data_IF_231105684432
#
_entry.id   IF_231105684432
#
_cell.length_a   1.000
_cell.length_b   1.000
_cell.length_c   1.000
_cell.angle_alpha   90.00
_cell.angle_beta   90.00
_cell.angle_gamma   90.00
#
_symmetry.space_group_name_H-M   'P 1'
#
loop_
_entity.id
_entity.type
_entity.pdbx_description
1 polymer ?
#
# COMPACT_ATOMS: atom_id res chain seq x y z
N UNK A 1 11.63 -6.39 22.73
CA UNK A 1 12.08 -5.32 23.01
C UNK A 1 11.66 -4.86 24.22
N UNK A 2 11.40 -3.92 24.97
CA UNK A 2 11.11 -3.17 26.65
C UNK A 2 10.28 -2.19 25.96
N UNK A 3 9.07 -2.57 26.49
CA UNK A 3 7.87 -1.38 27.04
C UNK A 3 8.49 -0.74 28.22
N UNK A 4 8.76 0.56 28.25
CA UNK A 4 9.08 1.24 29.60
C UNK A 4 7.82 2.14 29.78
N UNK A 5 7.54 1.82 31.14
CA UNK A 5 6.69 2.60 31.97
C UNK A 5 7.29 3.74 32.98
N UNK A 6 7.01 4.86 32.94
CA UNK A 6 7.60 6.00 33.99
C UNK A 6 6.42 7.15 34.63
N UNK A 7 6.72 7.14 35.75
CA UNK A 7 5.55 7.58 36.75
C UNK A 7 6.50 8.43 37.54
N UNK A 8 5.90 9.52 38.50
CA UNK A 8 6.07 9.95 39.24
C UNK A 8 5.86 9.77 40.85
N UNK A 9 4.16 9.65 40.37
CA UNK A 9 3.77 8.11 41.36
C UNK A 9 3.39 7.11 40.68
N UNK A 10 2.55 6.26 42.21
CA UNK A 10 1.78 4.78 41.60
C UNK A 10 1.07 4.97 40.43
N UNK A 11 1.14 4.08 39.67
CA UNK A 11 -0.15 4.20 38.25
C UNK A 11 -0.98 3.23 38.63
N UNK A 12 -2.48 3.26 38.31
CA UNK A 12 -3.13 2.41 38.80
C UNK A 12 -3.93 2.02 36.79
N UNK A 13 -3.80 0.96 36.57
CA UNK A 13 -4.29 0.90 35.45
C UNK A 13 -5.12 -0.46 35.27
N UNK A 14 -5.44 -0.89 34.35
CA UNK A 14 -6.99 -1.65 33.84
C UNK A 14 -6.34 -2.92 32.59
N UNK A 15 -4.64 -2.90 32.87
CA UNK A 15 -4.10 -3.28 32.18
C UNK A 15 -3.62 -2.70 31.27
N UNK A 16 -2.11 -3.71 30.03
CA UNK A 16 -1.31 -2.75 29.26
C UNK A 16 -1.40 -4.33 28.19
N UNK A 17 -1.34 -3.72 26.61
CA UNK A 17 -1.66 -4.42 25.64
C UNK A 17 -0.60 -3.69 24.83
N UNK A 18 0.14 -4.67 24.14
CA UNK A 18 0.80 -4.44 23.33
C UNK A 18 0.13 -5.29 21.64
N UNK A 19 0.20 -4.12 20.27
CA UNK A 19 -0.66 -4.28 19.51
C UNK A 19 0.56 -4.58 18.06
N UNK A 20 0.62 -5.38 17.56
CA UNK A 20 1.40 -5.59 16.22
C UNK A 20 0.26 -4.91 15.19
N UNK A 21 0.67 -4.69 14.43
CA UNK A 21 -0.24 -3.75 13.10
C UNK A 21 0.49 -4.17 11.98
N UNK A 22 0.19 -4.25 10.78
CA UNK A 22 0.83 -3.74 9.46
C UNK A 22 -0.26 -4.02 8.27
N UNK A 23 0.01 -2.78 7.28
CA UNK A 23 -1.19 -2.74 6.32
C UNK A 23 -0.25 -2.24 5.01
N UNK A 24 -1.18 -2.61 3.98
CA UNK A 24 -0.53 -2.03 2.40
C UNK A 24 -1.88 -0.75 2.39
N UNK A 25 -1.57 0.28 2.30
CA UNK A 25 -2.81 1.56 1.74
C UNK A 25 -2.34 1.78 0.00
N UNK A 26 -3.86 1.50 -0.25
CA UNK A 26 -3.66 2.11 -1.25
C UNK A 26 -4.08 3.51 -1.95
N UNK A 27 -3.60 4.33 -2.27
CA UNK A 27 -4.37 5.89 -2.45
C UNK A 27 -3.82 6.03 -4.47
N UNK A 28 -5.21 6.68 -4.95
CA UNK A 28 -5.50 7.19 -5.87
C UNK A 28 -5.18 8.42 -6.43
N UNK A 29 -4.94 8.86 -7.55
CA UNK A 29 -4.22 10.59 -8.20
C UNK A 29 -5.91 10.95 -8.56
N UNK A 30 -6.31 11.99 -7.86
CA UNK A 30 -7.33 13.20 -7.75
C UNK A 30 -7.72 13.52 -9.44
N UNK A 31 -6.57 12.70 -10.68
CA UNK A 31 -6.87 13.29 -11.70
C UNK A 31 -7.24 12.36 -12.28
N UNK A 32 -7.62 11.32 -12.11
CA UNK A 32 -8.56 9.84 -13.23
C UNK A 32 -9.71 9.96 -12.49
N UNK A 33 -10.18 11.10 -11.41
CA UNK A 33 -11.70 10.92 -11.71
C UNK A 33 -12.45 10.80 -12.44
N UNK A 34 -13.10 9.34 -13.72
CA UNK A 34 -13.80 9.42 -14.48
C UNK A 34 -14.73 8.24 -14.18
N UNK A 35 -13.73 6.98 -14.00
CA UNK A 35 -13.63 5.73 -15.01
C UNK A 35 -13.96 4.71 -13.29
N UNK A 36 -13.07 5.13 -12.66
CA UNK A 36 -12.80 3.89 -11.57
C UNK A 36 -14.00 4.20 -9.94
N UNK A 37 -15.01 5.62 -10.35
CA UNK A 37 -15.73 6.13 -9.69
C UNK A 37 -16.50 5.01 -8.09
N UNK A 38 -16.72 3.45 -8.42
CA UNK A 38 -17.48 2.22 -7.65
C UNK A 38 -16.21 1.82 -6.97
N UNK A 39 -14.97 1.82 -7.88
CA UNK A 39 -13.94 1.64 -6.84
C UNK A 39 -12.99 1.69 -5.75
N UNK A 40 -13.41 3.81 -5.79
CA UNK A 40 -12.42 4.72 -5.06
C UNK A 40 -12.80 4.32 -3.86
N UNK A 41 -14.29 4.15 -3.31
CA UNK A 41 -14.68 4.40 -1.49
C UNK A 41 -14.49 3.33 -1.08
N UNK A 42 -14.18 2.37 -1.67
CA UNK A 42 -14.12 0.53 -1.28
C UNK A 42 -13.06 -0.06 -0.66
N UNK A 43 -11.68 0.72 -1.50
CA UNK A 43 -10.16 -0.29 -1.09
C UNK A 43 -10.10 -0.04 0.03
N UNK A 44 -10.85 -0.93 1.20
CA UNK A 44 -9.97 -0.80 2.30
C UNK A 44 -8.43 -1.46 2.50
N UNK A 45 -7.92 -1.20 3.59
CA UNK A 45 -6.17 -1.39 3.87
C UNK A 45 -6.41 -2.74 4.43
N UNK A 46 -5.39 -3.16 3.73
CA UNK A 46 -5.09 -4.66 3.49
C UNK A 46 -3.69 -5.00 4.26
N UNK A 47 -5.15 -5.79 5.54
CA UNK A 47 -4.27 -6.14 7.04
C UNK A 47 -3.12 -7.16 6.85
N UNK A 48 -1.85 -6.97 6.71
CA UNK A 48 -1.28 -7.70 6.54
C UNK A 48 -0.57 -8.66 7.43
N UNK A 49 -0.47 -7.85 8.88
CA UNK A 49 -0.33 -8.57 10.60
C UNK A 49 -1.48 -7.89 11.22
N UNK A 50 -1.97 -8.37 12.04
CA UNK A 50 -2.72 -7.79 13.46
C UNK A 50 -2.59 -8.80 14.76
N UNK A 51 -2.13 -8.46 15.54
CA UNK A 51 -2.04 -9.62 16.71
C UNK A 51 -1.93 -8.41 18.00
N UNK A 52 -2.74 -8.81 19.20
CA UNK A 52 -2.38 -8.20 20.22
C UNK A 52 -2.00 -9.35 21.26
N UNK A 53 -0.72 -8.67 22.39
CA UNK A 53 -0.75 -9.62 23.42
C UNK A 53 -1.00 -8.86 24.70
N UNK A 54 -1.67 -9.12 25.52
CA UNK A 54 -1.42 -8.74 26.75
C UNK A 54 -0.20 -8.79 27.56
N UNK A 55 0.43 -7.51 28.10
CA UNK A 55 1.57 -7.68 28.30
C UNK A 55 1.31 -7.51 30.12
N UNK A 56 0.31 -7.17 30.59
CA UNK A 56 0.21 -7.31 31.73
C UNK A 56 -1.39 -6.59 32.30
N UNK A 57 -1.62 -7.61 33.45
CA UNK A 57 -3.04 -7.51 33.38
C UNK A 57 -3.42 -6.19 34.66
N UNK A 58 -4.49 -6.20 34.77
CA UNK A 58 -5.04 -4.81 35.92
C UNK A 58 -4.11 -5.00 37.54
N UNK A 59 -3.78 -3.64 37.38
CA UNK A 59 -2.66 -3.76 38.60
C UNK A 59 -2.35 -2.42 39.20
N UNK A 60 -0.86 -2.20 39.33
CA UNK A 60 -0.55 -0.85 40.03
C UNK A 60 0.86 -0.82 39.76
N UNK A 61 1.23 -0.47 38.88
CA UNK A 61 2.87 0.52 38.88
C UNK A 61 3.36 0.79 40.03
N UNK A 62 4.43 0.68 40.67
CA UNK A 62 5.25 1.75 41.81
C UNK A 62 5.75 3.40 40.99
N UNK A 63 5.70 4.41 41.47
CA UNK A 63 6.48 4.97 41.09
C UNK A 63 7.80 4.70 40.78
N UNK A 64 8.25 5.64 39.62
CA UNK A 64 9.77 5.43 39.32
C UNK A 64 9.65 4.60 37.72
N UNK A 65 10.41 3.80 37.38
CA UNK A 65 10.46 3.51 35.82
C UNK A 65 10.38 1.65 36.14
N UNK A 66 9.32 1.48 35.28
CA UNK A 66 9.12 -0.21 34.84
C UNK A 66 9.45 -0.63 33.99
N UNK A 67 10.09 -1.65 33.51
CA UNK A 67 10.57 -2.17 31.92
C UNK A 67 9.76 -3.95 32.26
N UNK A 68 9.07 -3.38 30.93
CA UNK A 68 8.30 -4.59 30.44
C UNK A 68 8.88 -5.83 29.52
N UNK A 69 9.73 -6.03 29.46
CA UNK A 69 10.43 -6.89 28.23
C UNK A 69 9.05 -7.84 27.30
N UNK A 70 9.55 -7.76 26.07
CA UNK A 70 8.23 -8.67 25.09
C UNK A 70 9.33 -9.06 24.00
N UNK A 71 8.39 -10.23 23.41
CA UNK A 71 8.70 -10.63 22.22
C UNK A 71 7.04 -10.39 21.35
N UNK A 72 7.43 -10.55 20.16
CA UNK A 72 6.28 -10.32 19.02
C UNK A 72 6.45 -10.89 17.90
N UNK A 73 5.64 -12.18 18.24
CA UNK A 73 5.71 -12.81 16.76
C UNK A 73 5.27 -12.19 15.25
N UNK A 74 5.69 -12.20 14.66
CA UNK A 74 5.57 -11.82 13.35
C UNK A 74 5.01 -12.86 12.39
N UNK A 75 3.27 -12.98 13.02
CA UNK A 75 2.53 -13.93 12.05
C UNK A 75 1.74 -13.18 10.63
N UNK A 76 2.05 -13.26 9.83
CA UNK A 76 1.24 -12.79 8.74
C UNK A 76 -0.29 -13.68 8.83
N UNK A 77 -1.49 -12.61 8.68
CA UNK A 77 -2.51 -13.36 8.41
C UNK A 77 -2.69 -14.51 6.83
N UNK A 78 -3.18 -15.47 7.23
CA UNK A 78 -3.66 -16.32 5.63
C UNK A 78 -2.65 -16.64 5.05
N UNK A 79 -2.64 -16.44 3.95
CA UNK A 79 -1.62 -16.33 3.35
C UNK A 79 -0.88 -15.67 2.52
N UNK A 80 -0.75 -14.58 3.15
CA UNK A 80 -0.36 -12.94 3.06
C UNK A 80 1.31 -13.16 3.44
N UNK A 81 2.48 -12.56 3.01
CA UNK A 81 4.05 -12.17 2.97
C UNK A 81 3.71 -11.02 3.68
N UNK A 82 5.13 -10.70 4.40
CA UNK A 82 6.07 -9.80 4.96
C UNK A 82 5.96 -8.90 3.35
N UNK A 83 5.67 -7.35 3.32
CA UNK A 83 6.06 -6.58 2.32
C UNK A 83 7.43 -5.52 3.07
N UNK A 84 8.04 -5.07 2.07
CA UNK A 84 9.00 -4.19 2.54
C UNK A 84 8.44 -2.83 2.88
N UNK A 85 8.43 -1.99 4.22
CA UNK A 85 8.10 -0.88 4.22
C UNK A 85 8.00 0.18 3.61
N UNK A 86 7.43 0.52 2.92
CA UNK A 86 7.20 1.45 1.78
C UNK A 86 6.79 3.00 1.85
N UNK A 87 6.74 4.02 1.59
CA UNK A 87 6.08 5.22 2.02
C UNK A 87 5.83 6.25 0.46
N UNK A 88 4.88 5.82 0.04
CA UNK A 88 5.19 6.87 -1.43
C UNK A 88 3.44 7.32 -1.41
N UNK A 89 2.99 7.86 -2.37
CA UNK A 89 2.17 8.91 -2.63
C UNK A 89 0.67 8.41 -3.17
N UNK A 90 1.05 6.84 -4.01
CA UNK A 90 -0.18 6.15 -4.17
C UNK A 90 -0.15 4.68 -3.18
N UNK A 91 0.89 4.51 -2.70
CA UNK A 91 1.22 3.03 -1.93
C UNK A 91 2.06 3.59 -0.35
N UNK A 92 1.45 3.06 0.34
CA UNK A 92 1.72 2.68 1.60
C UNK A 92 1.74 1.52 2.30
N UNK A 93 3.26 0.98 2.88
CA UNK A 93 3.57 0.02 3.16
C UNK A 93 3.97 0.14 4.61
N UNK A 94 3.20 -0.07 5.77
CA UNK A 94 3.65 0.44 6.90
C UNK A 94 2.95 -0.66 8.47
N UNK A 95 4.33 -0.76 9.19
CA UNK A 95 4.15 -1.47 10.29
C UNK A 95 4.64 -0.89 11.46
N UNK A 96 3.43 -1.08 12.59
CA UNK A 96 3.58 -0.46 14.22
C UNK A 96 3.56 -1.39 15.13
N UNK A 97 4.18 -0.67 16.28
CA UNK A 97 3.75 -1.41 17.65
C UNK A 97 2.86 -0.26 18.19
N UNK A 98 1.69 -0.50 18.73
CA UNK A 98 0.86 0.42 19.47
C UNK A 98 0.63 -0.58 20.70
N UNK A 99 1.38 0.37 21.48
CA UNK A 99 0.92 0.29 23.32
C UNK A 99 -0.09 1.23 24.01
N UNK A 100 -1.07 0.27 24.45
CA UNK A 100 -1.91 0.78 24.78
C UNK A 100 -2.09 0.48 26.38
N UNK A 101 -2.16 1.27 27.48
CA UNK A 101 -2.41 1.08 28.77
C UNK A 101 -3.75 2.03 29.37
N UNK A 102 -4.71 1.12 29.25
CA UNK A 102 -5.61 1.55 29.89
C UNK A 102 -5.90 2.04 31.56
N UNK A 103 -6.56 3.06 31.74
CA UNK A 103 -6.51 3.60 33.00
C UNK A 103 -7.95 3.62 33.49
N UNK A 104 -7.72 3.73 35.63
CA UNK A 104 -9.00 4.02 35.96
C UNK A 104 -10.03 5.05 35.32
N UNK A 105 -10.97 4.79 35.88
CA UNK A 105 -12.67 5.27 35.25
C UNK A 105 -12.61 6.78 35.05
N UNK A 106 -11.42 7.44 35.58
CA UNK A 106 -11.20 9.26 35.43
C UNK A 106 -10.23 9.90 34.88
N UNK A 107 -9.21 8.34 34.42
CA UNK A 107 -8.19 8.75 34.10
C UNK A 107 -8.11 8.79 32.32
N UNK A 108 -7.22 9.52 31.64
CA UNK A 108 -7.35 9.41 30.07
C UNK A 108 -6.32 7.96 30.07
N UNK A 109 -6.86 6.88 29.70
CA UNK A 109 -5.65 6.28 28.74
C UNK A 109 -4.97 6.43 28.13
N UNK A 110 -3.15 5.62 28.04
CA UNK A 110 -2.10 6.23 27.56
C UNK A 110 -2.37 5.18 26.52
N UNK A 111 -1.50 5.81 25.30
CA UNK A 111 -1.33 5.30 23.85
C UNK A 111 0.61 5.62 23.68
N UNK A 112 0.86 4.50 22.89
CA UNK A 112 2.32 4.94 22.13
C UNK A 112 2.69 4.10 21.24
N UNK A 113 2.63 4.48 19.97
CA UNK A 113 2.74 3.80 18.84
C UNK A 113 4.32 4.40 18.52
N UNK A 114 4.93 3.21 17.88
CA UNK A 114 5.83 3.37 16.97
C UNK A 114 5.71 2.62 15.62
N UNK A 115 6.89 2.98 14.76
CA UNK A 115 6.99 1.94 13.43
C UNK A 115 8.11 1.68 13.90
N UNK A 116 8.57 0.11 12.34
CA UNK A 116 9.34 -0.51 12.59
C UNK A 116 9.20 -0.64 11.20
N UNK A 117 10.50 -0.88 10.35
CA UNK A 117 10.99 -1.13 9.21
C UNK A 117 11.31 -2.49 9.22
N UNK A 118 10.62 -3.17 8.08
CA UNK A 118 10.71 -4.51 7.28
C UNK A 118 11.46 -4.08 6.28
N UNK A 119 12.56 -4.80 6.09
CA UNK A 119 13.75 -4.87 4.50
C UNK A 119 12.92 -6.12 4.07
N UNK A 120 13.23 -6.40 2.95
CA UNK A 120 13.35 -7.64 2.07
C UNK A 120 15.08 -7.44 2.34
N UNK A 121 15.50 -8.97 1.93
CA UNK A 121 17.00 -9.32 1.68
C UNK A 121 16.71 -9.05 0.14
N UNK A 122 18.09 -8.64 -0.63
CA UNK A 122 18.35 -8.08 -2.04
C UNK A 122 17.13 -9.69 -2.83
N UNK A 123 15.95 -9.65 -3.46
CA UNK A 123 15.28 -10.53 -4.06
C UNK A 123 16.55 -11.16 -5.25
N UNK A 124 17.41 -12.42 -5.03
CA UNK A 124 17.79 -13.25 -5.77
C UNK A 124 17.77 -13.61 -7.30
N UNK A 125 16.01 -13.19 -7.85
CA UNK A 125 15.38 -13.76 -8.59
C UNK A 125 15.80 -12.96 -9.97
N UNK A 126 16.16 -13.43 -10.93
CA UNK A 126 16.25 -12.90 -12.05
C UNK A 126 14.88 -12.80 -12.47
N UNK A 127 14.23 -11.30 -12.70
CA UNK A 127 12.86 -10.91 -13.31
C UNK A 127 13.25 -11.32 -14.88
N UNK A 128 12.21 -11.92 -14.55
CA UNK A 128 12.13 -12.82 -16.40
C UNK A 128 11.51 -11.81 -17.10
N UNK A 129 11.85 -11.11 -17.82
CA UNK A 129 11.07 -10.38 -18.99
C UNK A 129 10.28 -10.41 -19.71
N UNK A 130 8.40 -9.94 -19.45
CA UNK A 130 7.32 -10.27 -19.91
C UNK A 130 7.12 -9.17 -21.33
N UNK A 131 7.56 -9.41 -21.93
CA UNK A 131 7.54 -8.46 -22.75
C UNK A 131 6.33 -8.48 -23.52
N UNK A 132 5.34 -7.68 -23.91
CA UNK A 132 3.99 -7.14 -24.49
C UNK A 132 4.03 -5.80 -25.26
N UNK A 133 3.88 -6.11 -26.50
CA UNK A 133 2.89 -4.94 -27.27
C UNK A 133 1.68 -5.48 -26.61
N UNK A 134 0.80 -4.35 -27.52
CA UNK A 134 -0.48 -3.56 -27.40
C UNK A 134 -0.39 -2.70 -28.14
N UNK A 135 -2.34 -2.85 -28.74
CA UNK A 135 -2.73 -1.75 -29.58
C UNK A 135 -4.11 -1.79 -29.22
N UNK A 136 -4.00 -0.16 -29.05
CA UNK A 136 -5.53 0.00 -29.10
C UNK A 136 -6.21 0.65 -30.24
N UNK A 137 -7.32 0.06 -30.37
CA UNK A 137 -8.39 0.79 -31.86
C UNK A 137 -9.63 0.90 -31.07
N UNK A 138 -10.42 1.87 -31.37
CA UNK A 138 -12.09 2.06 -30.90
C UNK A 138 -12.51 0.53 -30.88
N UNK A 139 -12.11 -0.57 -31.55
CA UNK A 139 -13.09 -1.57 -31.93
C UNK A 139 -12.37 -2.52 -30.61
N UNK A 140 -11.33 -2.38 -30.04
CA UNK A 140 -10.23 -2.85 -28.73
C UNK A 140 -10.79 -2.05 -27.18
N UNK A 141 -11.46 -0.93 -27.45
CA UNK A 141 -11.64 -0.16 -25.99
C UNK A 141 -13.31 -0.23 -25.37
N UNK A 142 -12.71 -1.32 -24.52
CA UNK A 142 -14.54 -1.77 -23.34
C UNK A 142 -14.70 -0.62 -22.38
N UNK A 143 -16.15 -0.68 -22.28
CA UNK A 143 -17.25 0.40 -21.90
C UNK A 143 -16.92 1.43 -22.23
N UNK A 144 -17.47 1.95 -23.62
CA UNK A 144 -17.40 2.88 -24.74
C UNK A 144 -18.68 2.69 -25.07
N UNK A 145 -19.69 4.22 -24.34
CA UNK A 145 -21.25 4.34 -25.07
C UNK A 145 -20.92 4.98 -26.85
N UNK A 146 -21.71 4.62 -27.32
CA UNK A 146 -21.70 5.47 -28.55
C UNK A 146 -20.45 5.34 -29.19
N UNK A 147 -19.90 3.70 -29.45
CA UNK A 147 -18.29 3.39 -30.16
C UNK A 147 -18.12 4.01 -31.71
N UNK A 148 -19.56 4.03 -32.47
CA UNK A 148 -19.49 4.65 -33.54
C UNK A 148 -19.27 5.98 -33.73
N UNK A 149 -19.45 6.92 -33.11
CA UNK A 149 -19.18 8.32 -33.03
C UNK A 149 -17.18 8.19 -32.66
N UNK A 150 -16.70 7.32 -32.15
CA UNK A 150 -15.28 7.63 -32.00
C UNK A 150 -14.63 8.05 -33.39
N UNK A 151 -13.41 8.97 -33.37
CA UNK A 151 -12.62 8.78 -34.51
C UNK A 151 -12.00 8.00 -34.68
N UNK A 152 -11.67 7.28 -36.31
CA UNK A 152 -10.67 6.23 -36.38
C UNK A 152 -9.14 6.72 -35.35
N UNK A 153 -8.66 5.87 -34.80
CA UNK A 153 -7.55 5.78 -34.29
C UNK A 153 -6.47 4.50 -33.62
N UNK A 154 -5.06 4.45 -34.11
CA UNK A 154 -4.63 3.37 -33.64
C UNK A 154 -3.33 3.80 -32.68
N UNK A 155 -3.31 3.17 -31.49
CA UNK A 155 -2.35 3.44 -30.73
C UNK A 155 -1.58 1.91 -30.46
N UNK A 156 -0.20 2.01 -31.18
CA UNK A 156 0.58 0.85 -30.60
C UNK A 156 1.04 1.20 -29.07
N UNK A 157 1.64 -0.10 -28.51
CA UNK A 157 2.64 0.39 -27.80
C UNK A 157 3.61 -0.71 -27.34
N UNK A 158 4.71 -0.84 -26.87
CA UNK A 158 5.42 -2.12 -26.23
C UNK A 158 5.21 -1.83 -24.77
N UNK A 159 5.58 -2.86 -24.03
CA UNK A 159 6.17 -2.97 -21.99
C UNK A 159 6.85 -3.76 -22.59
N UNK A 160 8.66 -3.34 -21.73
CA UNK A 160 9.46 -4.70 -21.66
C UNK A 160 8.97 -5.60 -20.86
N UNK A 161 8.58 -5.42 -19.97
CA UNK A 161 8.00 -6.56 -18.88
C UNK A 161 6.45 -6.02 -17.96
N UNK A 162 5.61 -7.16 -17.81
CA UNK A 162 4.47 -6.98 -16.78
C UNK A 162 4.93 -6.97 -15.71
N UNK A 163 6.04 -7.40 -14.97
CA UNK A 163 6.47 -7.62 -13.45
C UNK A 163 7.82 -6.68 -13.12
N UNK A 164 7.33 -6.24 -12.11
CA UNK A 164 8.92 -5.07 -11.83
C UNK A 164 8.89 -4.94 -9.98
N UNK A 165 10.01 -4.37 -9.82
CA UNK A 165 10.38 -4.05 -8.45
C UNK A 165 9.57 -2.71 -8.32
N UNK A 166 8.58 -2.51 -6.98
CA UNK A 166 8.30 -1.29 -6.38
C UNK A 166 8.83 -0.23 -6.81
N UNK A 167 10.34 -0.22 -6.23
CA UNK A 167 11.24 0.67 -5.91
C UNK A 167 11.88 1.58 -7.44
N UNK A 168 11.54 0.26 -8.71
CA UNK A 168 11.88 0.85 -10.15
C UNK A 168 10.66 1.77 -10.69
N UNK A 169 11.55 2.68 -11.39
CA UNK A 169 10.46 3.85 -12.07
C UNK A 169 10.32 2.99 -14.01
N UNK A 170 8.55 2.92 -13.49
CA UNK A 170 7.90 2.15 -14.90
C UNK A 170 8.07 2.98 -15.62
N UNK A 171 8.68 4.14 -16.15
CA UNK A 171 7.62 5.09 -17.18
C UNK A 171 8.70 4.92 -18.23
N UNK A 172 10.03 4.09 -18.09
CA UNK A 172 10.52 4.17 -19.62
C UNK A 172 10.64 3.32 -20.38
N UNK A 173 9.44 2.55 -20.33
CA UNK A 173 9.19 1.69 -21.17
C UNK A 173 7.89 1.61 -21.81
N UNK A 174 7.30 2.03 -21.78
CA UNK A 174 6.38 2.83 -22.62
C UNK A 174 6.07 3.39 -23.90
N UNK A 175 6.05 3.49 -25.17
CA UNK A 175 6.51 4.17 -25.99
C UNK A 175 5.02 3.93 -27.14
N UNK A 176 4.00 5.01 -26.88
CA UNK A 176 2.85 4.93 -27.82
C UNK A 176 3.16 5.87 -28.85
N UNK A 177 2.19 5.39 -30.11
CA UNK A 177 2.60 5.84 -31.51
C UNK A 177 1.04 6.10 -31.39
N UNK A 178 0.69 7.20 -32.22
CA UNK A 178 -0.73 7.64 -32.82
C UNK A 178 -0.45 8.22 -34.62
N UNK A 179 -1.58 6.79 -35.23
CA UNK A 179 -1.81 7.39 -36.42
C UNK A 179 -2.97 7.94 -36.78
N UNK A 180 -3.50 9.71 -37.31
CA UNK A 180 -4.49 10.00 -37.54
C UNK A 180 -4.66 11.14 -36.77
N UNK A 181 -6.14 11.62 -36.65
CA UNK A 181 -6.38 13.19 -35.83
C UNK A 181 -5.93 13.30 -34.76
N UNK A 182 -5.51 15.12 -34.67
CA UNK A 182 -4.83 15.16 -33.08
C UNK A 182 -5.32 14.59 -32.02
N UNK A 183 -5.13 13.54 -31.05
CA UNK A 183 -5.85 12.83 -30.16
C UNK A 183 -4.92 12.78 -29.25
N UNK A 184 -5.19 13.59 -27.42
CA UNK A 184 -5.46 13.54 -26.22
C UNK A 184 -5.75 12.49 -25.83
N UNK A 185 -5.08 11.87 -24.85
CA UNK A 185 -5.69 10.84 -24.08
C UNK A 185 -5.10 10.21 -23.08
N UNK A 186 -4.95 10.18 -22.05
CA UNK A 186 -4.33 9.67 -20.76
C UNK A 186 -4.44 7.80 -20.05
N UNK A 187 -2.95 7.63 -20.24
CA UNK A 187 -2.90 6.15 -19.92
C UNK A 187 -2.78 5.77 -18.36
N UNK A 188 -4.01 5.07 -17.89
CA UNK A 188 -3.37 4.94 -16.60
C UNK A 188 -3.11 3.46 -16.15
N UNK A 189 -1.97 3.45 -15.81
CA UNK A 189 -1.30 2.20 -15.70
C UNK A 189 -2.33 1.42 -14.06
N UNK A 190 -2.30 0.39 -14.36
CA UNK A 190 -3.14 -0.15 -13.41
C UNK A 190 -2.14 -1.96 -12.94
N UNK A 191 -0.78 -1.61 -11.89
CA UNK A 191 -0.60 -2.29 -11.03
C UNK A 191 -1.40 -3.64 -10.42
N UNK A 192 -1.18 -4.73 -10.35
CA UNK A 192 -1.89 -5.79 -9.77
C UNK A 192 -1.12 -6.50 -8.68
N UNK A 193 -1.29 -6.38 -7.33
CA UNK A 193 -0.20 -6.94 -6.71
C UNK A 193 -1.04 -8.43 -6.32
N UNK A 194 -0.15 -9.43 -6.50
CA UNK A 194 -0.27 -10.84 -5.90
C UNK A 194 -1.11 -10.79 -4.12
N UNK A 195 -2.04 -11.31 -3.75
CA UNK A 195 -3.31 -11.88 -4.35
C UNK A 195 -4.66 -10.30 -4.54
N UNK A 196 -4.75 -9.99 -5.70
CA UNK A 196 -5.56 -9.12 -6.05
C UNK A 196 -5.56 -7.83 -5.69
N UNK A 197 -4.65 -6.97 -5.13
CA UNK A 197 -4.40 -5.60 -4.92
C UNK A 197 -4.23 -4.60 -6.00
N UNK A 198 -4.86 -3.36 -6.65
CA UNK A 198 -4.80 -2.96 -7.66
C UNK A 198 -3.70 -1.42 -7.01
N UNK A 199 -2.79 -0.85 -8.32
CA UNK A 199 -2.11 0.43 -8.05
C UNK A 199 -2.45 0.68 -9.10
N UNK A 200 -2.76 2.27 -9.80
CA UNK A 200 -2.42 2.99 -10.60
C UNK A 200 -1.75 4.72 -10.32
N UNK A 201 -0.80 4.00 -11.76
CA UNK A 201 -0.01 5.52 -12.08
C UNK A 201 -0.27 6.02 -12.90
N UNK A 202 -0.52 7.44 -12.96
CA UNK A 202 -0.39 7.77 -14.31
C UNK A 202 0.97 8.53 -14.65
N UNK A 203 1.56 7.71 -15.85
CA UNK A 203 2.68 7.96 -16.83
C UNK A 203 2.51 9.09 -17.87
N UNK A 204 3.78 10.11 -17.61
CA UNK A 204 3.35 11.39 -18.63
C UNK A 204 4.32 10.61 -20.06
N UNK A 205 3.57 10.24 -21.14
CA UNK A 205 3.67 9.66 -22.05
C UNK A 205 4.20 10.70 -23.28
N UNK A 206 5.51 10.75 -23.96
CA UNK A 206 5.47 11.66 -25.03
C UNK A 206 5.15 10.54 -26.45
N UNK A 207 4.12 11.27 -26.90
CA UNK A 207 3.73 10.60 -28.14
C UNK A 207 4.48 11.43 -29.96
N UNK A 208 5.14 10.79 -30.38
CA UNK A 208 5.47 11.19 -31.54
C UNK A 208 4.51 10.86 -32.88
N UNK A 209 4.63 11.65 -33.61
CA UNK A 209 3.85 11.51 -34.60
C UNK A 209 4.94 11.05 -35.33
N UNK A 210 4.88 10.10 -36.39
CA UNK A 210 5.23 9.89 -37.50
C UNK A 210 4.74 10.32 -38.85
#
# INVERSE_FOLDING_TARGET
GVVVISGKDSIQHQGVSLTVEGSVNLQLSAKSVGVFEAFYNSVKPIQIINSTIEMVKPGKFPSGKTEIPFEFPLHVKGNKVLYETYHGVFVNIQYTLRCDMRRSLLAKDVTKTCEFIVHSAPQKGKLTPSPVDFTITPETLQNVRERALLPKFLIRGHLSSTSCVITTSWGQDIVAGAEGTRLQFEVNIVVLLHPDHLITENFPLKLCRM
#
